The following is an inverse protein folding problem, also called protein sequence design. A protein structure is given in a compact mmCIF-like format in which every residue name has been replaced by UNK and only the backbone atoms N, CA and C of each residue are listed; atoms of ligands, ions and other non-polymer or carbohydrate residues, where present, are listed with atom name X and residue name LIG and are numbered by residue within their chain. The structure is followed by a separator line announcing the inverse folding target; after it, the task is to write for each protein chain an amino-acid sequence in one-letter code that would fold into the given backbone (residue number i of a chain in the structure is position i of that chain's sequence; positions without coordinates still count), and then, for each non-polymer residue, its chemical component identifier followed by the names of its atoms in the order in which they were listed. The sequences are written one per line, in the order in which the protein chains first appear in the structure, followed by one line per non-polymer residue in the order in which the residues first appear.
data_IF_663155754399
#
_entry.id   IF_663155754399
#
_cell.length_a   1.000
_cell.length_b   1.000
_cell.length_c   1.000
_cell.angle_alpha   90.00
_cell.angle_beta   90.00
_cell.angle_gamma   90.00
#
_symmetry.space_group_name_H-M   'P 1'
#
loop_
_entity.id
_entity.type
_entity.pdbx_description
1 polymer ?
#
# COMPACT_ATOMS: atom_id res chain seq x y z
N UNK A 1 -6.94 -38.52 8.54
CA UNK A 1 -5.91 -38.13 7.65
C UNK A 1 -5.19 -36.73 8.74
N UNK A 2 -4.18 -36.79 8.42
CA UNK A 2 -3.14 -36.47 9.66
C UNK A 2 -3.87 -34.63 9.28
N UNK A 3 -3.99 -33.67 10.44
CA UNK A 3 -4.30 -32.54 10.31
C UNK A 3 -3.28 -31.84 9.26
N UNK A 4 -2.64 -31.74 9.59
CA UNK A 4 -0.69 -31.31 8.95
C UNK A 4 -0.86 -31.21 7.66
N UNK A 5 -1.61 -32.63 7.36
CA UNK A 5 -1.64 -32.64 5.20
C UNK A 5 -2.32 -31.72 5.18
N UNK A 6 -3.75 -31.36 6.10
CA UNK A 6 -5.00 -30.73 5.38
C UNK A 6 -4.71 -29.41 5.45
N UNK A 7 -3.65 -29.01 6.67
CA UNK A 7 -3.00 -27.48 6.44
C UNK A 7 -2.15 -27.38 5.25
N UNK A 8 -1.20 -28.38 5.09
CA UNK A 8 -0.49 -27.68 3.88
C UNK A 8 -1.72 -28.01 2.35
N UNK A 9 -2.03 -28.45 2.06
CA UNK A 9 -3.12 -28.60 1.04
C UNK A 9 -3.48 -27.26 1.09
N UNK A 10 -4.35 -26.56 2.11
CA UNK A 10 -5.08 -25.72 1.99
C UNK A 10 -4.13 -24.03 1.82
N UNK A 11 -2.71 -24.90 1.76
CA UNK A 11 -1.40 -23.47 1.31
C UNK A 11 -1.43 -23.07 -0.27
N UNK A 12 -1.34 -24.68 -0.98
CA UNK A 12 -1.61 -24.46 -2.79
C UNK A 12 -3.65 -24.39 -2.89
N UNK A 13 -4.50 -24.19 -2.09
CA UNK A 13 -6.01 -23.91 -1.93
C UNK A 13 -5.64 -21.99 -2.29
N UNK A 14 -4.59 -21.46 -1.45
CA UNK A 14 -4.83 -20.35 -1.06
C UNK A 14 -3.73 -19.83 -2.10
N UNK A 15 -3.25 -20.11 -2.60
CA UNK A 15 -1.80 -19.84 -3.85
C UNK A 15 -3.12 -19.96 -4.99
N UNK A 16 -3.89 -20.67 -4.97
CA UNK A 16 -5.20 -20.95 -6.63
C UNK A 16 -5.95 -19.72 -6.22
N UNK A 17 -6.33 -19.02 -5.07
CA UNK A 17 -7.38 -17.84 -5.00
C UNK A 17 -6.57 -17.17 -4.92
N UNK A 18 -5.30 -16.82 -4.31
CA UNK A 18 -4.50 -15.63 -5.19
C UNK A 18 -4.86 -15.11 -6.17
N UNK A 19 -4.41 -16.10 -7.19
CA UNK A 19 -4.18 -16.27 -8.65
C UNK A 19 -5.54 -15.73 -9.10
N UNK A 20 -7.01 -16.86 -8.85
CA UNK A 20 -8.23 -16.10 -9.01
C UNK A 20 -8.45 -14.94 -9.10
N UNK A 21 -8.14 -14.02 -8.04
CA UNK A 21 -8.38 -12.68 -7.60
C UNK A 21 -7.62 -11.96 -7.98
N UNK A 22 -6.29 -12.29 -8.42
CA UNK A 22 -5.52 -11.23 -9.72
C UNK A 22 -6.09 -11.28 -10.64
N UNK A 23 -6.05 -12.39 -11.26
CA UNK A 23 -6.99 -12.33 -12.87
C UNK A 23 -8.30 -11.73 -12.72
N UNK A 24 -9.01 -11.51 -11.84
CA UNK A 24 -10.26 -10.78 -11.72
C UNK A 24 -10.57 -9.40 -11.70
N UNK A 25 -9.57 -9.09 -10.68
CA UNK A 25 -9.01 -7.52 -10.52
C UNK A 25 -8.67 -7.42 -11.72
N UNK A 26 -7.20 -8.00 -12.40
CA UNK A 26 -6.59 -7.22 -13.67
C UNK A 26 -7.65 -7.45 -14.80
N UNK A 27 -8.38 -8.62 -15.23
CA UNK A 27 -9.68 -8.40 -15.99
C UNK A 27 -10.78 -7.71 -15.88
N UNK A 28 -11.24 -7.09 -14.86
CA UNK A 28 -11.79 -6.40 -14.41
C UNK A 28 -13.36 -6.91 -14.13
N UNK A 29 -13.08 -8.50 -13.81
CA UNK A 29 -14.36 -9.62 -13.89
C UNK A 29 -14.84 -8.99 -12.62
N UNK A 30 -14.43 -8.98 -11.53
CA UNK A 30 -15.40 -8.64 -9.93
C UNK A 30 -16.19 -7.12 -10.13
N UNK A 31 -15.72 -6.52 -10.97
CA UNK A 31 -16.96 -4.96 -11.02
C UNK A 31 -17.53 -5.09 -12.28
N UNK A 32 -17.63 -6.45 -13.41
CA UNK A 32 -18.83 -6.84 -13.94
C UNK A 32 -19.41 -7.42 -13.34
N UNK A 33 -19.50 -8.69 -13.04
CA UNK A 33 -20.08 -9.11 -12.03
C UNK A 33 -20.98 -8.30 -10.93
N UNK A 34 -20.15 -7.50 -10.21
CA UNK A 34 -21.31 -6.81 -9.26
C UNK A 34 -21.92 -5.95 -10.09
N UNK A 35 -21.71 -5.37 -11.03
CA UNK A 35 -22.25 -4.58 -11.50
C UNK A 35 -24.16 -5.03 -12.05
N UNK A 36 -23.93 -6.85 -12.59
CA UNK A 36 -24.65 -7.44 -12.74
C UNK A 36 -26.01 -7.95 -12.01
N UNK A 37 -25.51 -7.41 -10.83
CA UNK A 37 -26.34 -7.60 -9.57
C UNK A 37 -27.61 -7.00 -10.02
N UNK A 38 -28.89 -7.55 -9.32
CA UNK A 38 -29.04 -9.31 -8.72
C UNK A 38 -29.07 -10.09 -9.68
N UNK A 39 -29.05 -10.01 -11.12
CA UNK A 39 -29.65 -10.83 -12.06
C UNK A 39 -28.18 -11.52 -12.29
N UNK A 40 -27.07 -11.23 -12.02
CA UNK A 40 -25.89 -12.25 -12.39
C UNK A 40 -25.97 -11.95 -13.92
N UNK A 41 -24.06 -12.79 -14.34
CA UNK A 41 -23.88 -12.87 -15.53
C UNK A 41 -23.37 -14.30 -15.83
N UNK A 42 -23.38 -14.15 -17.27
CA UNK A 42 -22.91 -15.88 -17.69
C UNK A 42 -21.70 -15.58 -17.53
N UNK A 43 -20.58 -16.58 -18.15
CA UNK A 43 -19.38 -16.74 -18.67
C UNK A 43 -19.18 -16.49 -19.89
N UNK A 44 -19.90 -16.32 -20.99
CA UNK A 44 -20.34 -16.11 -21.97
C UNK A 44 -20.45 -14.59 -22.13
N UNK A 45 -21.04 -13.60 -21.83
CA UNK A 45 -21.58 -12.60 -21.41
C UNK A 45 -20.43 -11.75 -20.83
N UNK A 46 -20.20 -12.09 -19.82
CA UNK A 46 -18.33 -12.01 -18.72
C UNK A 46 -17.51 -12.01 -19.93
N UNK A 47 -16.96 -13.08 -20.72
CA UNK A 47 -16.08 -12.66 -21.36
C UNK A 47 -16.27 -12.43 -22.57
N UNK A 48 -17.43 -11.81 -23.14
CA UNK A 48 -17.46 -11.00 -24.24
C UNK A 48 -17.42 -9.53 -23.33
N UNK A 49 -18.02 -9.20 -22.73
CA UNK A 49 -17.77 -7.66 -21.92
C UNK A 49 -16.13 -7.49 -21.59
N UNK A 50 -15.64 -8.75 -20.82
CA UNK A 50 -13.75 -8.11 -20.80
C UNK A 50 -12.75 -8.55 -22.31
N UNK A 51 -13.33 -8.67 -23.67
CA UNK A 51 -12.25 -9.31 -24.22
C UNK A 51 -11.93 -10.61 -24.21
N UNK A 52 -11.64 -11.58 -23.33
CA UNK A 52 -11.60 -12.71 -23.04
C UNK A 52 -12.14 -13.83 -24.01
N UNK A 53 -11.68 -14.89 -23.80
CA UNK A 53 -11.47 -15.91 -23.93
C UNK A 53 -12.47 -17.00 -23.17
N UNK A 54 -13.77 -17.65 -23.83
CA UNK A 54 -14.93 -17.94 -23.15
C UNK A 54 -14.75 -19.10 -22.29
N UNK A 55 -13.58 -20.15 -22.59
CA UNK A 55 -13.43 -21.43 -21.81
C UNK A 55 -12.53 -20.54 -21.06
N UNK A 56 -11.59 -19.90 -20.57
CA UNK A 56 -10.78 -19.68 -19.42
C UNK A 56 -11.75 -18.94 -18.51
N UNK A 57 -12.40 -17.87 -19.19
CA UNK A 57 -13.84 -17.50 -18.29
C UNK A 57 -14.56 -18.17 -17.63
N UNK A 58 -15.15 -19.11 -18.44
CA UNK A 58 -15.63 -20.34 -17.46
C UNK A 58 -15.01 -21.13 -16.84
N UNK A 59 -13.31 -21.45 -16.93
CA UNK A 59 -12.51 -22.17 -16.34
C UNK A 59 -12.18 -21.18 -14.86
N UNK A 60 -12.06 -20.02 -15.02
CA UNK A 60 -12.13 -18.86 -13.98
C UNK A 60 -13.17 -18.89 -12.97
N UNK A 61 -14.33 -18.73 -13.51
CA UNK A 61 -15.33 -18.80 -12.52
C UNK A 61 -15.72 -19.92 -11.99
N UNK A 62 -15.50 -21.23 -11.97
CA UNK A 62 -15.39 -22.56 -11.47
C UNK A 62 -14.11 -22.56 -10.39
N UNK A 63 -13.43 -21.88 -10.79
CA UNK A 63 -12.25 -21.98 -9.82
C UNK A 63 -12.65 -20.33 -8.80
N UNK A 64 -13.26 -19.96 -9.26
CA UNK A 64 -13.40 -18.66 -8.25
C UNK A 64 -14.45 -18.58 -7.38
N UNK A 65 -15.70 -19.49 -8.05
CA UNK A 65 -16.90 -20.47 -6.82
C UNK A 65 -15.85 -21.81 -5.95
N UNK A 66 -15.30 -22.83 -6.19
CA UNK A 66 -14.61 -23.08 -5.46
C UNK A 66 -14.07 -22.52 -4.27
N UNK A 67 -13.18 -21.21 -4.47
CA UNK A 67 -12.78 -20.58 -3.19
C UNK A 67 -13.67 -19.53 -2.72
N UNK A 68 -14.78 -19.72 -2.48
CA UNK A 68 -15.88 -18.53 -2.36
C UNK A 68 -15.22 -17.17 -2.76
N UNK A 69 -15.02 -17.00 -3.81
CA UNK A 69 -15.07 -15.53 -4.52
C UNK A 69 -16.58 -15.08 -4.99
N UNK A 70 -16.62 -16.27 -5.85
CA UNK A 70 -18.47 -15.83 -6.38
C UNK A 70 -19.57 -16.76 -6.20
N UNK A 71 -20.58 -16.75 -6.32
CA UNK A 71 -21.77 -17.39 -6.10
C UNK A 71 -22.17 -18.26 -7.91
N UNK A 72 -22.34 -19.15 -7.96
CA UNK A 72 -22.84 -19.64 -9.33
C UNK A 72 -24.34 -19.95 -9.33
N UNK A 73 -25.31 -19.76 -9.96
CA UNK A 73 -26.86 -19.96 -9.61
C UNK A 73 -27.03 -20.57 -11.12
N UNK A 74 -26.64 -21.65 -11.32
CA UNK A 74 -26.96 -22.87 -12.51
C UNK A 74 -25.94 -22.22 -13.70
N UNK A 75 -25.89 -20.92 -14.55
CA UNK A 75 -24.91 -20.58 -15.38
C UNK A 75 -24.41 -18.74 -15.42
N UNK A 76 -25.34 -18.25 -14.18
CA UNK A 76 -25.45 -16.87 -13.84
C UNK A 76 -24.20 -16.96 -12.57
N UNK A 77 -23.04 -16.18 -12.46
CA UNK A 77 -22.47 -15.31 -11.75
C UNK A 77 -23.17 -14.50 -10.59
N UNK A 78 -22.96 -14.72 -9.39
CA UNK A 78 -22.95 -13.32 -8.47
C UNK A 78 -21.78 -13.52 -7.69
N UNK A 79 -21.87 -12.09 -7.32
CA UNK A 79 -20.85 -12.40 -5.55
C UNK A 79 -21.82 -11.40 -4.58
N UNK A 80 -20.96 -11.53 -3.23
CA UNK A 80 -20.94 -11.13 -2.23
C UNK A 80 -20.73 -9.70 -1.85
N UNK A 81 -21.54 -8.51 -1.43
CA UNK A 81 -21.21 -7.53 -1.63
C UNK A 81 -19.77 -6.99 -0.30
N UNK A 82 -19.78 -7.61 0.47
CA UNK A 82 -18.96 -7.64 1.49
C UNK A 82 -17.58 -8.01 0.62
N UNK A 83 -17.41 -9.41 -0.24
CA UNK A 83 -16.55 -9.81 -0.79
C UNK A 83 -16.29 -8.17 -2.39
N UNK A 84 -17.11 -7.92 -2.42
CA UNK A 84 -17.02 -6.91 -3.63
C UNK A 84 -16.16 -5.76 -2.95
N UNK A 85 -16.61 -5.43 -1.70
CA UNK A 85 -16.18 -3.85 -0.80
C UNK A 85 -14.23 -4.00 -0.64
N UNK A 86 -14.47 -5.32 0.02
CA UNK A 86 -12.97 -5.60 0.33
C UNK A 86 -11.91 -5.99 -0.75
N UNK A 87 -12.07 -6.37 -1.94
CA UNK A 87 -11.59 -6.50 -3.37
C UNK A 87 -12.06 -5.59 -4.46
N UNK A 88 -12.45 -4.18 -4.70
CA UNK A 88 -12.57 -3.61 -5.24
C UNK A 88 -13.37 -2.03 -4.99
N UNK A 89 -13.07 -1.41 -3.06
CA UNK A 89 -13.26 -0.31 -2.73
C UNK A 89 -12.16 0.39 -1.80
N UNK A 90 -11.46 0.52 -2.60
CA UNK A 90 -9.64 1.34 -2.43
C UNK A 90 -9.84 2.78 -1.49
N UNK A 91 -11.69 2.83 -1.14
CA UNK A 91 -11.35 3.95 -0.09
C UNK A 91 -12.12 3.53 1.44
N UNK A 92 -11.46 1.99 1.21
CA UNK A 92 -11.61 1.49 2.98
C UNK A 92 -10.43 1.12 3.39
N UNK A 93 -10.55 1.10 4.76
CA UNK A 93 -9.33 0.58 5.41
C UNK A 93 -9.19 -1.35 5.28
N UNK A 94 -10.25 -1.54 5.01
CA UNK A 94 -10.18 -3.16 4.90
C UNK A 94 -9.92 -3.51 3.19
N UNK A 95 -9.68 -2.60 2.27
CA UNK A 95 -9.39 -3.25 0.61
C UNK A 95 -7.94 -3.63 0.77
N UNK A 96 -8.34 -4.71 0.18
CA UNK A 96 -7.23 -5.61 0.32
C UNK A 96 -7.04 -5.97 -1.39
N UNK A 97 -7.41 -5.19 -2.25
CA UNK A 97 -7.42 -5.30 -3.99
C UNK A 97 -5.64 -5.26 -4.38
N UNK A 98 -5.01 -4.20 -3.78
CA UNK A 98 -3.91 -3.71 -3.74
C UNK A 98 -3.27 -4.88 -3.71
N UNK A 99 -2.95 -5.74 -2.06
CA UNK A 99 -2.49 -6.31 -1.54
C UNK A 99 -1.95 -7.65 -2.52
N UNK A 100 -3.29 -8.64 -3.21
CA UNK A 100 -3.36 -9.32 -3.99
C UNK A 100 -2.74 -9.26 -5.13
N UNK A 101 -2.76 -8.20 -5.80
CA UNK A 101 -1.96 -7.62 -6.72
C UNK A 101 -0.68 -7.00 -6.58
N UNK A 102 -0.45 -6.58 -5.54
CA UNK A 102 0.80 -6.57 -5.22
C UNK A 102 1.72 -7.86 -4.76
N UNK A 103 1.13 -8.93 -4.57
CA UNK A 103 1.80 -10.07 -4.01
C UNK A 103 2.08 -10.92 -5.20
N UNK A 104 0.84 -11.03 -6.24
CA UNK A 104 1.15 -11.36 -6.97
C UNK A 104 2.35 -11.30 -8.09
N UNK A 105 2.81 -9.99 -8.16
CA UNK A 105 3.34 -8.99 -9.21
C UNK A 105 4.79 -9.49 -8.66
N UNK A 106 4.87 -9.34 -7.04
CA UNK A 106 6.13 -9.26 -6.21
C UNK A 106 6.44 -10.90 -6.57
N UNK A 107 5.73 -12.13 -6.70
CA UNK A 107 6.06 -13.47 -6.78
C UNK A 107 6.72 -13.94 -8.10
N UNK A 108 6.55 -12.67 -9.08
CA UNK A 108 7.04 -13.16 -10.54
C UNK A 108 8.86 -13.19 -10.75
N UNK A 109 9.06 -12.54 -9.35
CA UNK A 109 10.73 -12.88 -9.40
C UNK A 109 11.20 -13.35 -8.08
N UNK A 110 10.50 -14.04 -8.08
CA UNK A 110 10.63 -15.06 -6.68
C UNK A 110 11.55 -16.00 -7.20
N UNK A 111 11.70 -16.65 -8.27
CA UNK A 111 13.10 -17.57 -8.70
C UNK A 111 14.19 -17.16 -8.17
N UNK A 112 14.23 -15.98 -8.42
CA UNK A 112 15.35 -15.30 -8.04
C UNK A 112 15.87 -15.22 -6.60
N UNK A 113 15.00 -15.42 -5.54
CA UNK A 113 15.33 -15.77 -4.10
C UNK A 113 15.71 -16.89 -3.37
N UNK A 114 16.11 -17.39 -4.53
CA UNK A 114 16.81 -18.98 -4.50
C UNK A 114 18.34 -18.51 -4.54
N UNK A 115 18.62 -17.65 -5.23
CA UNK A 115 20.38 -17.33 -5.54
C UNK A 115 20.61 -16.33 -4.58
N UNK A 116 19.41 -15.36 -4.38
CA UNK A 116 19.67 -14.60 -2.98
C UNK A 116 19.70 -15.00 -1.74
N UNK A 117 19.30 -15.98 -1.13
CA UNK A 117 19.28 -16.72 -0.05
C UNK A 117 20.62 -17.33 -0.29
N UNK A 118 21.28 -17.40 -0.88
CA UNK A 118 22.83 -18.12 -1.24
C UNK A 118 24.13 -17.30 -1.04
N UNK A 119 23.67 -15.81 -1.88
CA UNK A 119 24.60 -15.00 -2.09
C UNK A 119 24.65 -13.77 -1.94
N UNK A 120 23.40 -13.53 -0.92
CA UNK A 120 23.03 -12.34 -0.66
C UNK A 120 22.99 -10.91 -0.92
N UNK A 121 23.01 -11.41 -2.45
CA UNK A 121 22.85 -10.08 -3.13
C UNK A 121 21.67 -9.71 -3.82
N UNK A 122 21.28 -8.33 -3.62
CA UNK A 122 19.56 -7.87 -3.31
C UNK A 122 19.54 -7.66 -4.86
N UNK A 123 18.39 -7.49 -5.64
CA UNK A 123 17.80 -7.05 -6.97
C UNK A 123 17.74 -5.87 -7.06
N UNK A 124 18.70 -5.36 -7.82
CA UNK A 124 19.24 -3.57 -7.67
C UNK A 124 17.53 -2.66 -8.55
N UNK A 125 16.97 -3.55 -9.11
CA UNK A 125 16.13 -2.68 -10.03
C UNK A 125 15.31 -3.84 -10.22
N UNK A 126 14.11 -2.89 -9.50
CA UNK A 126 12.27 -3.95 -9.86
C UNK A 126 12.00 -3.13 -11.36
N UNK A 127 11.27 -3.80 -12.03
CA UNK A 127 10.67 -3.81 -13.11
C UNK A 127 9.25 -3.16 -13.33
N UNK A 128 8.67 -2.03 -14.17
CA UNK A 128 8.21 -1.11 -13.63
C UNK A 128 6.54 -1.58 -13.38
N UNK A 129 6.33 -2.91 -13.52
CA UNK A 129 5.16 -3.54 -13.52
C UNK A 129 5.18 -3.36 -11.49
N UNK A 130 6.01 -3.49 -10.70
CA UNK A 130 6.23 -3.71 -9.33
C UNK A 130 5.76 -2.29 -9.14
N UNK A 131 6.18 -1.88 -9.53
CA UNK A 131 6.48 0.11 -8.92
C UNK A 131 4.69 0.15 -8.83
N UNK A 132 3.85 -0.11 -10.03
CA UNK A 132 2.34 0.10 -9.85
C UNK A 132 1.40 -0.46 -9.37
N UNK A 133 2.39 -1.76 -8.88
CA UNK A 133 1.59 -2.80 -7.76
C UNK A 133 1.49 -2.55 -6.46
N UNK A 134 2.80 -1.55 -6.50
CA UNK A 134 2.85 -1.37 -4.97
C UNK A 134 2.01 0.24 -4.80
N UNK A 135 1.61 0.95 -6.10
CA UNK A 135 0.77 2.18 -5.79
C UNK A 135 -0.63 1.41 -5.89
N UNK A 136 -0.83 0.42 -6.04
CA UNK A 136 -2.42 -0.30 -5.59
C UNK A 136 -2.17 -0.72 -4.37
N UNK A 137 -1.38 -1.23 -3.71
CA UNK A 137 -1.36 -1.97 -2.23
C UNK A 137 -1.66 -0.16 -1.37
N UNK A 138 -0.71 0.99 -1.88
CA UNK A 138 -0.60 1.87 -1.05
C UNK A 138 -2.46 2.38 -0.96
N UNK A 139 -2.98 2.77 -1.60
CA UNK A 139 -4.32 2.89 -1.66
C UNK A 139 -5.15 2.66 -0.06
N UNK A 140 -4.77 1.37 0.45
CA UNK A 140 -5.31 0.83 1.61
C UNK A 140 -4.90 2.14 2.54
N UNK A 141 -3.69 2.16 2.42
CA UNK A 141 -2.68 3.03 3.64
C UNK A 141 -3.32 4.87 3.75
N UNK A 142 -3.98 4.92 2.15
CA UNK A 142 -4.67 6.77 2.36
C UNK A 142 -6.04 6.43 3.58
N UNK A 143 -6.71 5.30 2.87
CA UNK A 143 -7.49 5.29 3.62
C UNK A 143 -7.55 4.90 4.90
N UNK A 144 -6.59 4.36 5.83
CA UNK A 144 -6.49 4.21 6.84
C UNK A 144 -5.55 5.23 7.65
N UNK A 145 -5.02 6.21 6.81
CA UNK A 145 -4.80 7.69 7.39
C UNK A 145 -5.97 8.33 7.32
N UNK A 146 -6.97 8.43 6.27
CA UNK A 146 -8.39 9.54 6.53
C UNK A 146 -8.90 8.91 7.97
N UNK A 147 -9.35 7.81 7.63
CA UNK A 147 -10.40 7.43 8.37
C UNK A 147 -10.25 6.71 9.84
N UNK A 148 -8.74 6.31 9.91
CA UNK A 148 -8.30 6.07 11.39
C UNK A 148 -6.90 6.87 11.83
N UNK A 149 -6.49 7.32 10.99
CA UNK A 149 -4.67 7.88 11.40
C UNK A 149 -5.63 9.70 12.23
N UNK A 150 -6.16 10.17 11.06
CA UNK A 150 -6.59 11.44 11.62
C UNK A 150 -7.61 11.17 12.81
N UNK A 151 -8.31 10.45 13.05
CA UNK A 151 -9.18 9.87 13.93
C UNK A 151 -8.43 10.01 15.63
N UNK A 152 -7.01 9.50 15.13
CA UNK A 152 -6.36 8.84 16.01
C UNK A 152 -5.38 10.75 16.29
N UNK A 153 -5.04 10.77 15.55
CA UNK A 153 -4.61 12.54 15.71
C UNK A 153 -5.50 13.74 15.22
N UNK A 154 -6.63 14.01 16.30
CA UNK A 154 -7.42 15.00 15.79
C UNK A 154 -6.33 16.39 16.22
N UNK A 155 -5.42 16.64 16.53
CA UNK A 155 -4.90 17.97 16.38
C UNK A 155 -4.02 18.57 14.93
N UNK A 156 -3.79 16.96 14.45
CA UNK A 156 -3.49 17.01 13.39
C UNK A 156 -4.48 17.21 12.12
N UNK A 157 -5.14 16.60 12.30
CA UNK A 157 -6.63 16.95 11.56
C UNK A 157 -7.00 18.46 11.51
N UNK A 158 -7.07 18.87 12.69
CA UNK A 158 -7.52 20.20 12.98
C UNK A 158 -6.42 21.42 12.10
N UNK A 159 -5.22 20.96 12.24
CA UNK A 159 -3.95 21.95 11.42
C UNK A 159 -3.91 21.74 10.49
N UNK A 160 -4.56 20.46 9.76
CA UNK A 160 -4.79 20.20 7.91
C UNK A 160 -5.64 21.31 7.66
N UNK A 161 -6.98 21.43 8.50
CA UNK A 161 -8.18 21.80 8.28
C UNK A 161 -7.98 23.62 8.30
N UNK A 162 -6.96 23.93 9.02
CA UNK A 162 -7.05 24.98 8.83
C UNK A 162 -5.51 25.56 8.20
N UNK A 163 -5.22 24.77 7.16
CA UNK A 163 -4.55 25.24 5.90
C UNK A 163 -2.95 25.31 6.67
N UNK A 164 -1.74 24.81 6.01
CA UNK A 164 -0.66 24.75 5.93
C UNK A 164 0.18 24.19 5.14
N UNK A 165 1.29 23.87 5.25
CA UNK A 165 2.30 23.16 4.16
C UNK A 165 2.64 22.10 4.59
N UNK A 166 2.13 21.62 3.27
CA UNK A 166 2.41 19.73 3.64
C UNK A 166 3.68 19.20 2.99
N UNK A 167 4.54 18.35 2.68
CA UNK A 167 5.61 17.58 2.26
C UNK A 167 5.68 16.17 2.54
N UNK A 168 5.15 15.61 1.17
CA UNK A 168 5.60 14.28 1.23
C UNK A 168 6.54 13.77 0.74
N UNK A 169 7.27 12.85 1.08
CA UNK A 169 8.60 12.28 1.20
C UNK A 169 8.69 10.88 0.75
N UNK A 170 8.75 10.84 -0.50
CA UNK A 170 8.38 9.43 -1.00
C UNK A 170 7.37 9.50 -2.00
N UNK A 171 6.98 9.86 -2.17
CA UNK A 171 5.32 10.71 -2.71
C UNK A 171 4.76 9.19 -3.61
N UNK A 172 5.36 8.62 -4.60
CA UNK A 172 5.04 7.63 -5.16
C UNK A 172 4.29 8.44 -6.58
N UNK A 173 3.26 7.90 -6.79
CA UNK A 173 2.45 8.05 -7.69
C UNK A 173 1.32 9.65 -7.11
N UNK A 174 1.57 10.06 -5.96
CA UNK A 174 1.15 11.13 -5.60
C UNK A 174 -0.59 11.42 -5.02
N UNK A 175 -0.89 10.39 -5.12
CA UNK A 175 -2.39 10.03 -4.84
C UNK A 175 -2.96 10.75 -3.31
N UNK A 176 -2.16 10.67 -2.00
CA UNK A 176 -2.26 11.09 -0.70
C UNK A 176 -2.32 12.06 -1.23
N UNK A 177 -1.01 13.27 -1.59
CA UNK A 177 -1.29 14.57 -1.80
C UNK A 177 -3.23 15.17 -2.71
N UNK A 178 -3.44 14.25 -3.33
CA UNK A 178 -4.32 14.94 -3.92
C UNK A 178 -5.11 14.51 -3.01
N UNK A 179 -5.60 13.19 -2.54
CA UNK A 179 -6.54 12.96 -1.56
C UNK A 179 -6.62 14.35 -0.30
N UNK A 180 -5.13 14.42 0.15
CA UNK A 180 -5.65 15.64 0.84
C UNK A 180 -5.42 17.23 0.81
N UNK A 181 -5.09 17.44 -0.94
CA UNK A 181 -5.43 18.65 -1.06
C UNK A 181 -7.22 18.89 -1.53
N UNK A 182 -7.79 17.61 -2.08
CA UNK A 182 -9.33 17.43 -1.66
C UNK A 182 -9.91 17.69 -0.45
N UNK A 183 -9.43 17.28 0.33
CA UNK A 183 -10.05 17.11 1.68
C UNK A 183 -9.58 18.19 2.66
N UNK A 184 -8.75 18.56 2.34
CA UNK A 184 -8.31 19.69 2.94
C UNK A 184 -7.89 21.19 1.96
N UNK A 185 -8.77 22.26 1.62
CA UNK A 185 -8.92 22.88 0.15
C UNK A 185 -7.65 23.92 0.75
N UNK A 186 -7.24 24.41 1.45
CA UNK A 186 -6.44 25.60 1.54
C UNK A 186 -4.84 25.04 2.45
N UNK A 187 -4.63 23.63 2.22
CA UNK A 187 -3.24 23.44 2.24
C UNK A 187 -2.49 23.85 1.07
N UNK A 188 -1.52 24.15 1.15
CA UNK A 188 0.06 23.71 -0.31
C UNK A 188 0.50 22.95 0.21
N UNK A 189 1.24 22.13 -0.77
CA UNK A 189 1.37 20.52 -0.90
C UNK A 189 2.55 20.67 -1.54
N UNK A 190 3.70 19.65 -1.22
CA UNK A 190 4.72 19.35 -2.25
C UNK A 190 5.04 17.64 -2.03
N UNK A 191 5.41 17.05 -2.81
CA UNK A 191 5.20 15.59 -3.16
C UNK A 191 7.07 16.26 -3.69
N UNK A 192 7.86 14.75 -3.24
CA UNK A 192 9.32 14.44 -3.84
C UNK A 192 9.19 12.84 -3.84
N UNK A 193 9.71 12.65 -4.99
CA UNK A 193 9.76 11.30 -5.52
C UNK A 193 11.04 10.90 -6.91
N UNK A 194 11.79 9.77 -6.36
CA UNK A 194 13.32 9.90 -7.29
C UNK A 194 13.09 8.91 -8.55
N UNK A 195 11.81 7.78 -7.99
CA UNK A 195 11.78 6.65 -9.33
C UNK A 195 10.62 7.24 -10.61
N UNK A 196 11.50 7.23 -11.92
CA UNK A 196 11.15 7.92 -12.56
C UNK A 196 9.70 7.71 -13.34
N UNK A 197 9.00 6.42 -13.30
CA UNK A 197 8.02 6.09 -13.92
C UNK A 197 7.15 6.33 -12.63
N UNK A 198 7.17 6.26 -11.45
CA UNK A 198 6.32 7.04 -9.95
C UNK A 198 6.61 8.50 -10.12
N UNK A 199 7.44 9.19 -10.61
CA UNK A 199 7.24 10.86 -10.84
C UNK A 199 6.96 11.37 -12.12
N UNK A 200 6.83 10.31 -12.98
CA UNK A 200 6.02 10.64 -14.30
C UNK A 200 4.56 10.54 -14.17
N UNK A 201 3.78 9.43 -12.87
CA UNK A 201 2.81 9.31 -13.14
C UNK A 201 2.13 10.07 -11.88
N UNK A 202 3.03 10.71 -10.89
CA UNK A 202 2.58 11.38 -9.74
C UNK A 202 1.99 12.78 -10.52
N UNK A 203 3.03 13.42 -11.48
CA UNK A 203 2.78 14.41 -12.70
C UNK A 203 1.70 14.68 -13.14
N UNK A 204 1.24 13.68 -13.30
CA UNK A 204 0.26 13.32 -14.52
C UNK A 204 -0.80 13.29 -13.60
N UNK A 205 -1.35 12.68 -12.55
CA UNK A 205 -2.30 12.38 -11.61
C UNK A 205 -2.60 14.17 -11.28
N UNK A 206 -1.58 14.68 -10.59
CA UNK A 206 -1.79 16.06 -10.26
C UNK A 206 -2.14 16.80 -11.58
N UNK A 207 -1.83 16.67 -12.67
CA UNK A 207 -2.60 18.01 -13.64
C UNK A 207 -3.80 17.11 -13.76
N UNK A 208 -4.41 15.76 -14.48
CA UNK A 208 -5.34 15.08 -14.24
C UNK A 208 -6.83 15.88 -12.82
N UNK A 209 -6.36 15.61 -12.22
CA UNK A 209 -6.79 15.80 -10.56
C UNK A 209 -7.40 17.74 -10.87
N UNK A 210 -6.52 18.37 -11.85
CA UNK A 210 -6.84 19.79 -11.82
C UNK A 210 -6.16 20.89 -10.56
N UNK A 211 -5.63 20.02 -9.26
CA UNK A 211 -4.97 20.36 -8.24
C UNK A 211 -3.27 21.08 -8.69
N UNK A 212 -2.83 21.22 -9.64
CA UNK A 212 -1.43 21.42 -10.25
C UNK A 212 -1.16 23.10 -9.75
N UNK A 213 -2.53 24.00 -9.12
CA UNK A 213 -1.74 25.25 -8.19
C UNK A 213 -1.47 25.04 -7.11
N UNK A 214 -1.73 23.72 -6.33
CA UNK A 214 -1.70 23.40 -5.03
C UNK A 214 -0.55 22.57 -4.45
N UNK A 215 -0.71 21.61 -5.13
CA UNK A 215 0.61 20.49 -5.27
C UNK A 215 1.69 20.71 -6.67
N UNK A 216 2.80 20.54 -5.52
CA UNK A 216 4.22 20.60 -6.47
C UNK A 216 4.97 19.46 -6.57
N UNK A 217 4.99 18.68 -7.06
CA UNK A 217 5.66 17.30 -7.46
C UNK A 217 7.61 17.83 -8.09
N UNK A 218 8.23 17.36 -7.19
CA UNK A 218 9.73 17.22 -7.65
C UNK A 218 10.50 15.99 -7.39
N UNK A 219 11.54 15.96 -8.66
CA UNK A 219 12.64 14.85 -8.64
C UNK A 219 13.45 14.70 -8.02
N UNK A 220 13.64 14.40 -6.52
CA UNK A 220 14.45 14.57 -5.82
C UNK A 220 14.44 13.49 -4.84
N UNK A 221 15.75 13.21 -4.02
CA UNK A 221 16.04 11.61 -3.41
C UNK A 221 15.37 12.36 -1.96
N UNK A 222 15.09 11.44 -0.85
CA UNK A 222 13.99 11.90 0.44
C UNK A 222 15.11 12.64 1.40
N UNK A 223 16.23 12.31 1.14
CA UNK A 223 17.76 12.77 1.60
C UNK A 223 18.16 14.39 1.32
N UNK A 224 17.82 14.51 0.63
CA UNK A 224 18.05 16.16 -0.17
C UNK A 224 16.79 17.17 -0.64
N UNK A 225 16.36 17.77 0.78
CA UNK A 225 15.50 18.44 0.86
C UNK A 225 15.65 20.01 1.13
N UNK A 226 15.49 20.81 0.43
CA UNK A 226 16.20 22.47 0.02
C UNK A 226 15.19 23.40 1.14
N UNK A 227 14.48 22.75 1.83
CA UNK A 227 13.36 23.52 3.04
C UNK A 227 13.15 23.47 4.20
N UNK A 228 14.33 24.07 4.79
CA UNK A 228 14.82 23.83 6.47
C UNK A 228 13.59 24.74 6.66
N UNK A 229 12.38 24.21 7.83
CA UNK A 229 11.23 24.93 8.65
C UNK A 229 10.54 25.28 8.29
N UNK A 230 9.98 24.48 6.86
CA UNK A 230 9.30 25.57 6.16
C UNK A 230 7.15 24.68 6.04
N UNK A 231 7.72 23.77 6.56
CA UNK A 231 6.41 22.75 6.74
C UNK A 231 5.24 22.21 7.95
N UNK A 232 4.30 22.89 8.00
CA UNK A 232 3.52 22.20 8.96
C UNK A 232 3.60 20.64 9.05
N UNK A 233 3.38 20.01 8.18
CA UNK A 233 3.64 18.17 8.34
C UNK A 233 4.41 17.94 7.32
N UNK A 234 5.14 17.06 7.80
CA UNK A 234 5.84 16.06 6.82
C UNK A 234 5.96 15.10 6.93
N UNK A 235 5.62 14.29 6.08
CA UNK A 235 4.73 12.80 5.73
C UNK A 235 5.38 11.87 5.22
N UNK A 236 5.61 10.74 5.63
CA UNK A 236 5.93 9.36 5.19
C UNK A 236 4.69 8.08 4.52
N UNK A 237 4.29 8.33 3.87
CA UNK A 237 3.21 6.74 4.13
C UNK A 237 4.11 5.82 3.29
N UNK A 238 4.44 4.58 4.18
CA UNK A 238 4.77 2.86 3.60
C UNK A 238 5.91 3.02 2.75
N UNK A 239 6.95 3.97 3.42
CA UNK A 239 7.92 4.26 2.29
C UNK A 239 9.48 3.96 3.38
N UNK A 240 9.73 4.56 4.35
CA UNK A 240 10.86 4.57 5.20
C UNK A 240 11.35 3.21 5.23
N UNK A 241 10.51 2.39 5.17
CA UNK A 241 11.17 0.39 5.24
C UNK A 241 11.34 0.06 3.34
N UNK A 242 11.24 0.92 2.18
CA UNK A 242 11.67 1.05 0.91
C UNK A 242 13.01 1.45 0.46
N UNK A 243 13.89 2.50 1.97
CA UNK A 243 14.23 3.45 1.65
C UNK A 243 15.77 3.46 2.13
N UNK A 244 17.12 3.16 1.42
CA UNK A 244 18.32 2.41 1.55
C UNK A 244 18.94 3.15 2.48
N UNK A 245 18.79 4.23 2.63
CA UNK A 245 19.11 5.02 4.06
C UNK A 245 17.97 6.14 5.20
N UNK A 246 17.70 4.95 5.52
CA UNK A 246 15.74 5.29 6.04
C UNK A 246 16.56 7.03 7.38
N UNK A 247 17.30 6.45 7.72
CA UNK A 247 18.22 7.30 8.95
C UNK A 247 18.31 8.83 8.58
N UNK A 248 19.16 9.05 6.93
CA UNK A 248 19.31 10.38 5.93
C UNK A 248 17.90 10.82 5.98
N UNK A 249 16.90 10.09 5.02
CA UNK A 249 15.85 10.57 4.98
C UNK A 249 15.04 11.19 6.23
N UNK A 250 14.67 10.63 7.10
CA UNK A 250 14.24 11.46 8.60
C UNK A 250 15.30 12.45 8.97
N UNK A 251 16.44 12.39 8.75
CA UNK A 251 16.98 13.53 9.21
C UNK A 251 16.55 15.24 8.63
N UNK A 252 17.02 14.62 7.40
CA UNK A 252 16.80 15.68 6.07
C UNK A 252 14.96 16.29 6.16
N UNK A 253 14.21 15.13 6.42
CA UNK A 253 12.51 15.46 6.54
C UNK A 253 12.31 16.29 8.34
N UNK A 254 13.19 15.71 9.04
CA UNK A 254 12.82 16.17 10.35
C UNK A 254 13.53 17.84 9.84
N UNK A 255 14.61 18.44 9.22
CA UNK A 255 15.35 19.67 8.72
C UNK A 255 14.17 20.34 8.64
N UNK A 256 13.26 19.86 7.67
CA UNK A 256 12.20 20.80 6.75
C UNK A 256 11.06 21.01 7.57
N UNK A 257 10.61 20.36 9.07
CA UNK A 257 9.23 20.44 9.88
C UNK A 257 9.60 21.74 10.74
N UNK A 258 8.91 22.63 10.40
CA UNK A 258 8.77 24.14 11.09
C UNK A 258 8.79 23.71 12.69
N UNK A 259 9.09 25.20 13.60
CA UNK A 259 8.66 25.37 14.99
C UNK A 259 7.03 25.06 14.94
N UNK A 260 6.89 24.18 15.79
CA UNK A 260 5.00 23.25 15.72
C UNK A 260 4.86 22.91 15.10
N UNK A 261 5.41 22.32 14.29
CA UNK A 261 5.09 21.28 12.78
C UNK A 261 5.55 19.78 13.45
N UNK A 262 5.01 19.03 12.71
CA UNK A 262 5.25 17.02 12.72
C UNK A 262 5.71 16.57 11.82
N UNK A 263 6.31 15.78 11.74
CA UNK A 263 6.99 14.76 11.35
C UNK A 263 6.38 13.57 11.42
N UNK A 264 5.25 12.77 10.70
CA UNK A 264 4.12 11.72 11.01
C UNK A 264 4.71 10.91 10.09
N UNK A 265 5.43 9.35 10.13
CA UNK A 265 5.51 8.37 9.33
C UNK A 265 4.44 7.43 9.84
N UNK A 266 3.63 6.74 8.99
CA UNK A 266 2.71 5.60 8.68
C UNK A 266 3.53 4.85 7.84
N UNK A 267 3.31 3.61 8.35
CA UNK A 267 3.86 2.28 7.96
C UNK A 267 3.81 1.10 8.90
N UNK A 268 3.57 -0.13 8.41
CA UNK A 268 3.59 -1.48 8.82
C UNK A 268 4.83 -2.00 9.63
N UNK A 269 4.64 -2.57 10.62
CA UNK A 269 5.47 -3.08 11.49
C UNK A 269 5.77 -4.66 11.66
N UNK A 270 6.70 -4.85 11.83
CA UNK A 270 7.47 -6.76 12.21
C UNK A 270 6.36 -7.20 13.26
N UNK A 271 6.09 -7.97 13.38
CA UNK A 271 6.04 -8.64 14.50
C UNK A 271 6.76 -8.56 15.49
N UNK A 272 6.84 -8.27 17.43
CA UNK A 272 7.31 -8.46 18.67
C UNK A 272 8.05 -9.73 18.63
N UNK A 273 6.74 -10.64 18.88
CA UNK A 273 6.94 -11.90 19.03
C UNK A 273 6.89 -12.83 18.50
N UNK A 274 6.79 -14.38 18.88
CA UNK A 274 7.33 -15.75 18.01
C UNK A 274 5.67 -15.62 17.96
N UNK A 275 4.71 -15.36 19.26
CA UNK A 275 3.74 -15.48 18.80
C UNK A 275 2.56 -14.76 17.44
N UNK A 276 2.83 -13.86 17.88
CA UNK A 276 2.65 -12.49 16.92
C UNK A 276 3.04 -13.26 15.50
N UNK A 277 3.84 -13.32 15.24
CA UNK A 277 4.47 -14.34 13.93
C UNK A 277 3.43 -15.17 13.30
N UNK A 278 2.90 -15.80 14.34
CA UNK A 278 1.94 -17.14 13.77
C UNK A 278 0.86 -16.40 13.17
N UNK A 279 0.67 -15.33 13.63
CA UNK A 279 -1.02 -14.53 13.02
C UNK A 279 -1.11 -14.48 11.89
N UNK A 280 -2.12 -14.26 11.08
CA UNK A 280 -2.34 -14.03 9.23
C UNK A 280 -1.48 -12.90 9.02
N UNK A 281 -1.80 -11.76 10.34
CA UNK A 281 -1.17 -10.70 10.09
C UNK A 281 0.58 -10.77 10.12
N UNK A 282 1.16 -11.52 10.88
CA UNK A 282 2.30 -11.89 11.21
C UNK A 282 2.61 -12.46 10.35
N UNK A 283 2.53 -13.56 9.84
CA UNK A 283 3.24 -14.06 8.88
C UNK A 283 3.23 -13.20 7.37
N UNK A 284 2.27 -12.69 7.19
CA UNK A 284 2.03 -11.81 5.92
C UNK A 284 3.20 -10.44 5.84
N UNK A 285 3.99 -10.58 7.20
CA UNK A 285 4.73 -9.54 7.46
C UNK A 285 6.04 -10.01 7.28
N UNK A 286 6.09 -10.83 8.00
CA UNK A 286 7.56 -12.02 7.41
C UNK A 286 7.58 -12.41 6.29
N UNK A 287 6.33 -12.73 5.57
CA UNK A 287 6.70 -12.58 3.16
C UNK A 287 6.86 -11.70 2.96
N UNK A 288 6.62 -10.25 3.27
CA UNK A 288 6.89 -9.02 2.94
C UNK A 288 7.91 -8.36 3.05
N UNK A 289 8.75 -9.03 4.23
CA UNK A 289 9.84 -8.34 5.04
C UNK A 289 10.89 -9.65 4.04
N UNK A 290 10.74 -10.88 3.61
CA UNK A 290 11.12 -11.56 2.52
C UNK A 290 11.87 -10.65 1.33
N UNK A 291 10.92 -9.88 1.22
CA UNK A 291 10.82 -9.51 -0.30
C UNK A 291 11.58 -8.26 -0.16
N UNK A 292 11.27 -7.52 1.13
CA UNK A 292 11.89 -6.19 1.41
C UNK A 292 13.89 -6.51 1.12
N UNK A 293 14.30 -7.46 1.88
CA UNK A 293 15.48 -8.03 1.73
C UNK A 293 16.18 -8.64 0.42
N UNK A 294 15.07 -8.76 -0.02
CA UNK A 294 15.44 -9.24 -1.62
C UNK A 294 15.63 -7.88 -2.39
N UNK A 295 15.23 -6.57 -2.22
CA UNK A 295 15.52 -5.59 -2.76
C UNK A 295 16.50 -4.47 -2.22
N UNK A 296 17.35 -5.40 -1.35
CA UNK A 296 18.10 -4.65 -0.12
C UNK A 296 17.99 -3.65 0.78
N UNK A 297 16.57 -3.60 1.00
CA UNK A 297 15.69 -2.98 2.11
C UNK A 297 14.91 -3.87 3.00
N UNK A 298 14.04 -3.10 4.09
CA UNK A 298 14.17 -4.01 5.13
C UNK A 298 12.42 -3.20 6.48
N UNK A 299 11.75 -4.00 6.62
CA UNK A 299 10.58 -3.73 7.42
C UNK A 299 11.83 -3.60 8.88
N UNK A 300 11.06 -3.30 9.88
CA UNK A 300 11.17 -3.27 11.45
C UNK A 300 9.76 -3.33 12.45
N UNK A 301 10.47 -3.74 13.51
CA UNK A 301 9.51 -3.54 14.55
C UNK A 301 9.18 -2.37 15.04
N UNK A 302 8.23 -2.24 16.04
CA UNK A 302 7.97 -0.92 16.80
C UNK A 302 9.99 -0.42 17.25
N UNK A 303 10.23 -0.70 17.82
CA UNK A 303 11.79 -0.40 18.99
C UNK A 303 12.47 -0.01 17.42
N UNK A 304 12.63 -1.13 16.72
CA UNK A 304 13.34 -0.80 15.06
C UNK A 304 13.00 0.79 14.49
N UNK A 305 11.74 0.39 14.30
CA UNK A 305 11.10 2.27 14.06
C UNK A 305 11.45 3.23 15.25
N UNK A 306 11.32 3.12 16.14
CA UNK A 306 11.51 4.28 17.37
C UNK A 306 13.66 4.72 17.24
N UNK A 307 14.13 3.84 17.06
CA UNK A 307 15.43 4.13 16.79
C UNK A 307 16.07 4.51 15.40
N UNK A 308 15.47 4.58 14.75
CA UNK A 308 15.78 5.07 13.57
C UNK A 308 15.32 6.52 13.65
N UNK A 309 14.29 7.03 14.48
CA UNK A 309 14.20 8.65 14.86
C UNK A 309 15.61 8.89 15.78
N UNK A 310 15.39 7.96 16.65
CA UNK A 310 16.90 8.72 17.41
C UNK A 310 17.74 8.75 16.54
N UNK A 311 18.54 7.81 16.19
CA UNK A 311 19.60 7.52 15.20
C UNK A 311 19.41 9.47 14.57
N UNK A 312 18.40 9.60 13.50
CA UNK A 312 17.85 10.69 12.92
C UNK A 312 18.85 11.93 13.95
N UNK A 313 18.00 11.86 15.04
CA UNK A 313 18.98 12.78 16.05
C UNK A 313 17.49 13.76 16.01
N UNK A 314 15.73 13.18 16.35
CA UNK A 314 14.99 13.73 16.64
C UNK A 314 14.50 13.27 17.66
N UNK A 315 14.68 12.10 18.63
CA UNK A 315 14.40 11.69 19.43
C UNK A 315 12.97 10.58 19.54
N UNK A 316 12.97 10.31 20.67
CA UNK A 316 11.87 8.81 20.83
C UNK A 316 10.50 9.53 20.10
N UNK A 317 9.87 8.96 19.17
CA UNK A 317 8.54 9.62 18.43
C UNK A 317 7.66 9.17 19.37
N UNK A 318 6.13 9.45 19.37
CA UNK A 318 5.33 9.11 20.02
C UNK A 318 4.84 7.67 18.83
N UNK A 319 4.11 6.54 19.31
CA UNK A 319 3.54 5.89 18.53
C UNK A 319 2.50 5.19 19.02
N UNK A 320 1.10 4.86 18.06
CA UNK A 320 -0.14 4.92 17.92
C UNK A 320 -0.53 3.85 17.32
N UNK A 321 -0.97 2.62 17.53
CA UNK A 321 -1.12 1.43 16.64
C UNK A 321 -2.60 1.63 16.31
N UNK A 322 -2.83 1.28 14.96
CA UNK A 322 -4.46 1.12 14.57
C UNK A 322 -4.95 0.46 14.26
N UNK A 323 -6.27 0.20 14.38
CA UNK A 323 -7.24 -0.77 14.16
C UNK A 323 -7.12 -1.62 12.46
N UNK A 324 -6.53 -1.41 11.51
CA UNK A 324 -5.77 -1.76 10.58
C UNK A 324 -4.80 -2.28 11.22
N UNK A 325 -3.88 -2.60 11.54
CA UNK A 325 -2.67 -2.96 12.35
C UNK A 325 -1.51 -2.15 11.70
N UNK A 326 -1.43 -1.57 10.75
CA UNK A 326 -0.97 -0.02 10.41
C UNK A 326 -0.13 1.12 11.93
N UNK A 327 0.72 1.22 12.16
CA UNK A 327 1.29 2.04 13.07
C UNK A 327 1.97 3.60 12.49
N UNK A 328 1.11 4.54 13.19
CA UNK A 328 1.71 5.62 13.21
C UNK A 328 3.04 6.25 14.12
N UNK A 329 4.14 6.86 13.92
CA UNK A 329 5.13 7.08 14.60
C UNK A 329 4.93 8.90 14.40
N UNK A 330 5.33 9.51 15.52
CA UNK A 330 4.95 11.05 15.59
C UNK A 330 5.90 11.79 16.33
N UNK A 331 6.52 12.44 15.82
CA UNK A 331 7.59 13.92 16.28
C UNK A 331 6.93 15.21 16.25
N UNK A 332 7.13 15.67 17.43
CA UNK A 332 7.07 17.37 17.06
C UNK A 332 7.62 18.18 17.45
N UNK A 333 8.28 19.20 16.75
CA UNK A 333 9.58 20.09 16.91
C UNK A 333 8.87 21.21 17.36
N UNK A 334 9.80 21.48 18.73
CA UNK A 334 9.23 22.42 19.97
C UNK A 334 10.44 23.81 19.45
#
# INVERSE_FOLDING_TARGET
MDDRFDDLAASLDGFYRTWAVYLGLELGLFRRIRAAAPSGVTAAGLATQAGCQPEVIETWLRLAHAVDLVDLDGERATMDEHIAQVLLDDQRPEYLGGQFVSTVVSSLDHEALVEFARNGRPMEIRPPRYHRAIEALTAQDIAVFFQEGLSALPDLAASLAGGGRVLDVHCGGGKWLIAVATQFPETALVGVELEPDSLARAVRHVQESGLSGRITIEGRPGEDLPWPGQFDLVYFQDAIHDVLDPVASLRAAWACVREGGRLVVLDWCLPETLEESRSVHGAMMWGIQLDQLFQGTRLWDHTGFANLFVEAGIGAPGIVDLPSGATIFIAQRS
#
